data_IF_303499626063
#
_entry.id   IF_303499626063
#
_cell.length_a   1.000
_cell.length_b   1.000
_cell.length_c   1.000
_cell.angle_alpha   90.00
_cell.angle_beta   90.00
_cell.angle_gamma   90.00
#
_symmetry.space_group_name_H-M   'P 1'
#
loop_
_entity.id
_entity.type
_entity.pdbx_description
1 polymer ?
#
# COMPACT_ATOMS: atom_id res chain seq x y z
N UNK A 1 7.87 -5.31 -12.36
CA UNK A 1 6.81 -5.01 -12.61
C UNK A 1 6.66 -3.69 -11.91
N UNK A 2 6.60 -3.49 -10.08
CA UNK A 2 6.77 -2.47 -9.70
C UNK A 2 8.02 -1.54 -10.21
N UNK A 3 9.04 -1.87 -10.32
CA UNK A 3 10.24 -0.72 -11.16
C UNK A 3 10.10 -0.65 -12.07
N UNK A 4 9.22 -1.07 -13.07
CA UNK A 4 8.79 -0.92 -14.25
C UNK A 4 7.50 0.16 -13.80
N UNK A 5 6.76 -0.07 -13.33
CA UNK A 5 5.68 1.15 -12.84
C UNK A 5 5.39 2.12 -12.05
N UNK A 6 6.54 2.16 -11.80
CA UNK A 6 7.24 3.54 -10.87
C UNK A 6 8.06 4.45 -11.99
N UNK A 7 8.49 3.24 -13.29
CA UNK A 7 10.17 4.38 -14.15
C UNK A 7 8.71 4.66 -15.10
N UNK A 8 7.77 3.88 -15.48
CA UNK A 8 6.60 4.48 -16.54
C UNK A 8 6.39 5.55 -16.56
N UNK A 9 5.40 6.18 -15.47
CA UNK A 9 4.75 7.37 -15.15
C UNK A 9 5.61 8.15 -13.85
N UNK A 10 5.05 9.48 -14.28
CA UNK A 10 5.52 10.61 -13.24
C UNK A 10 3.80 10.53 -12.22
N UNK A 11 4.54 10.25 -11.19
CA UNK A 11 3.22 10.53 -10.03
C UNK A 11 3.05 12.30 -9.84
N UNK A 12 2.09 12.36 -9.80
CA UNK A 12 1.51 13.08 -9.37
C UNK A 12 1.74 14.12 -8.16
N UNK A 13 0.70 15.72 -7.85
CA UNK A 13 1.63 15.98 -6.96
C UNK A 13 0.49 15.74 -5.67
N UNK A 14 -0.53 15.05 -5.68
CA UNK A 14 -1.41 14.36 -4.48
C UNK A 14 -1.23 12.98 -4.45
N UNK A 15 -1.20 11.96 -4.07
CA UNK A 15 -1.47 10.68 -4.07
C UNK A 15 -2.38 10.17 -2.80
N UNK A 16 -3.40 9.02 -2.79
CA UNK A 16 -3.56 8.04 -2.15
C UNK A 16 -3.48 6.89 -1.45
N UNK A 17 -3.50 6.26 -0.24
CA UNK A 17 -2.97 5.09 0.47
C UNK A 17 -4.35 4.41 0.39
N UNK A 18 -5.08 3.26 0.17
CA UNK A 18 -5.83 2.62 0.53
C UNK A 18 -5.72 1.24 0.22
N UNK A 19 -6.64 0.18 0.78
CA UNK A 19 -6.43 -0.69 0.56
C UNK A 19 -7.67 -1.49 -0.58
N UNK A 20 -7.18 -2.65 -1.88
CA UNK A 20 -7.60 -2.89 -2.64
C UNK A 20 -7.93 -4.57 -2.45
N UNK A 21 -9.12 -5.03 -2.86
CA UNK A 21 -9.25 -6.68 -2.45
C UNK A 21 -9.48 -6.96 -3.72
N UNK A 22 -8.42 -7.96 -4.23
CA UNK A 22 -8.80 -8.66 -5.32
C UNK A 22 -9.45 -9.87 -4.82
N UNK A 23 -10.70 -10.02 -5.98
CA UNK A 23 -11.72 -11.13 -5.24
C UNK A 23 -10.95 -12.36 -5.69
N UNK A 24 -11.14 -13.66 -4.55
CA UNK A 24 -10.48 -15.07 -5.00
C UNK A 24 -10.90 -15.88 -4.21
N UNK A 25 -11.36 -16.82 -4.34
CA UNK A 25 -11.89 -18.04 -3.76
C UNK A 25 -10.98 -19.05 -3.30
N UNK A 26 -9.98 -19.61 -4.29
CA UNK A 26 -9.23 -20.61 -3.96
C UNK A 26 -8.69 -20.71 -2.88
N UNK A 27 -7.81 -21.99 -2.29
CA UNK A 27 -7.55 -21.84 -1.39
C UNK A 27 -5.64 -21.52 -1.35
N UNK A 28 -6.04 -20.30 -0.51
CA UNK A 28 -4.80 -19.20 -0.50
C UNK A 28 -4.56 -19.12 0.59
N UNK A 29 -3.21 -18.85 1.15
CA UNK A 29 -3.07 -19.07 3.30
C UNK A 29 -3.11 -17.70 3.50
N UNK A 30 -2.79 -16.45 2.42
CA UNK A 30 -3.10 -14.99 2.81
C UNK A 30 -4.64 -14.45 2.40
N UNK A 31 -5.79 -15.18 2.11
CA UNK A 31 -6.50 -15.09 1.67
C UNK A 31 -7.47 -13.94 2.75
N UNK A 32 -8.02 -12.79 2.57
CA UNK A 32 -8.54 -11.75 3.75
C UNK A 32 -10.27 -11.60 3.51
N UNK A 33 -11.09 -12.08 4.64
CA UNK A 33 -12.16 -11.82 4.33
C UNK A 33 -12.51 -10.35 4.81
N UNK A 34 -13.43 -9.51 4.04
CA UNK A 34 -13.47 -8.36 4.52
C UNK A 34 -14.94 -8.13 4.14
N UNK A 35 -16.04 -8.10 4.87
CA UNK A 35 -17.19 -8.27 5.35
C UNK A 35 -18.28 -6.84 4.47
N UNK A 36 -17.14 -5.84 4.46
CA UNK A 36 -17.37 -4.46 4.00
C UNK A 36 -17.31 -4.13 2.43
N UNK A 37 -16.43 -5.17 1.75
CA UNK A 37 -16.43 -5.22 0.22
C UNK A 37 -17.15 -5.98 -0.61
N UNK A 38 -17.84 -5.49 -1.75
CA UNK A 38 -18.50 -6.26 -2.23
C UNK A 38 -18.08 -8.16 -2.62
N UNK A 39 -16.99 -7.90 -2.54
CA UNK A 39 -16.42 -9.29 -2.87
C UNK A 39 -15.84 -9.75 -1.50
N UNK A 40 -16.58 -10.58 -0.56
CA UNK A 40 -15.93 -10.71 0.84
C UNK A 40 -14.56 -11.55 1.16
N UNK A 41 -14.32 -11.98 -0.01
CA UNK A 41 -12.86 -13.06 -0.01
C UNK A 41 -12.05 -12.54 -1.35
N UNK A 42 -11.05 -12.52 -0.80
CA UNK A 42 -10.17 -12.13 -1.62
C UNK A 42 -8.48 -11.40 -1.28
N UNK A 43 -7.67 -11.32 -2.23
CA UNK A 43 -6.34 -11.34 -1.59
C UNK A 43 -6.26 -9.52 -1.26
N UNK A 44 -5.83 -9.39 -0.22
CA UNK A 44 -6.14 -7.74 0.06
C UNK A 44 -4.31 -7.60 -0.88
N UNK A 45 -4.65 -5.80 -0.76
CA UNK A 45 -3.20 -5.17 -1.67
C UNK A 45 -3.32 -3.74 -1.22
N UNK A 46 -2.36 -3.23 -0.68
CA UNK A 46 -1.86 -2.12 -0.51
C UNK A 46 -1.83 -1.39 -1.54
N UNK A 47 -2.13 -0.10 -2.08
CA UNK A 47 -1.84 0.65 -2.98
C UNK A 47 -1.41 2.11 -2.46
N UNK A 48 -0.33 2.59 -3.23
CA UNK A 48 -0.45 4.06 -3.30
C UNK A 48 -0.89 4.54 -4.79
N UNK A 49 -1.56 5.66 -5.11
CA UNK A 49 -2.28 5.76 -5.98
C UNK A 49 -1.58 6.81 -6.62
N UNK A 50 -1.91 7.63 -7.51
CA UNK A 50 -1.85 9.08 -7.96
C UNK A 50 -3.17 9.51 -8.57
N UNK A 51 -3.25 10.83 -7.37
CA UNK A 51 -5.32 10.99 -7.94
C UNK A 51 -5.26 11.44 -8.86
N UNK A 52 -4.61 12.28 -10.03
CA UNK A 52 -4.70 12.75 -11.16
C UNK A 52 -5.20 12.10 -12.09
N UNK A 53 -4.54 10.77 -12.40
CA UNK A 53 -4.88 9.94 -13.24
C UNK A 53 -4.77 8.14 -12.59
N UNK A 54 -4.93 7.76 -11.32
CA UNK A 54 -5.29 6.68 -10.95
C UNK A 54 -4.59 5.65 -10.95
N UNK A 55 -3.12 5.67 -11.39
CA UNK A 55 -2.07 4.97 -11.77
C UNK A 55 -1.49 4.69 -10.18
N UNK A 56 -1.09 3.41 -10.62
CA UNK A 56 -0.76 2.49 -9.20
C UNK A 56 0.63 2.93 -8.80
N UNK A 57 1.27 3.31 -8.47
CA UNK A 57 2.62 4.17 -8.58
C UNK A 57 3.71 3.47 -7.43
N UNK A 58 2.75 2.55 -6.34
CA UNK A 58 3.17 1.44 -5.94
C UNK A 58 1.91 0.25 -5.06
N UNK A 59 2.98 -1.33 -4.95
CA UNK A 59 1.56 -1.91 -4.40
C UNK A 59 2.51 -2.96 -3.51
N UNK A 60 1.76 -3.23 -2.00
CA UNK A 60 2.32 -4.00 -1.13
C UNK A 60 0.66 -5.24 -1.09
N UNK A 61 1.27 -6.78 -1.10
CA UNK A 61 0.74 -7.83 -1.21
C UNK A 61 0.46 -8.21 0.72
N UNK A 62 -0.86 -7.86 1.23
CA UNK A 62 -0.74 -8.18 2.86
C UNK A 62 -0.82 -10.10 2.40
N UNK A 63 0.44 -10.56 3.33
CA UNK A 63 0.71 -11.70 2.99
C UNK A 63 0.78 -12.60 4.44
N UNK A 64 0.07 -11.91 5.36
CA UNK A 64 0.28 -11.86 7.06
C UNK A 64 1.31 -12.03 7.54
N UNK A 65 1.94 -12.81 8.62
CA UNK A 65 2.94 -13.23 9.13
C UNK A 65 3.76 -14.07 8.13
N UNK A 66 5.04 -13.68 7.90
CA UNK A 66 6.38 -14.58 7.07
C UNK A 66 6.55 -15.18 7.56
N UNK A 67 7.09 -16.27 7.50
CA UNK A 67 8.21 -16.86 7.91
C UNK A 67 10.05 -16.36 8.22
N UNK A 68 10.68 -16.58 9.46
CA UNK A 68 11.91 -15.95 9.41
C UNK A 68 12.67 -15.95 7.67
N UNK A 69 12.78 -15.11 7.33
CA UNK A 69 14.12 -14.90 6.01
C UNK A 69 14.21 -13.65 5.42
N UNK A 70 14.37 -13.31 4.50
CA UNK A 70 15.11 -12.01 3.74
C UNK A 70 13.64 -10.84 3.40
N UNK A 71 12.43 -12.05 3.56
CA UNK A 71 10.93 -11.34 2.70
C UNK A 71 10.44 -11.05 4.35
N UNK A 72 10.53 -11.35 5.14
CA UNK A 72 9.89 -11.20 6.63
C UNK A 72 9.66 -9.91 6.94
N UNK A 73 8.82 -9.10 6.16
CA UNK A 73 8.91 -7.78 6.41
C UNK A 73 7.85 -6.84 8.22
N UNK A 74 8.01 -6.10 8.47
CA UNK A 74 7.05 -6.06 9.36
C UNK A 74 5.29 -5.22 9.22
N UNK A 75 4.76 -5.77 9.34
CA UNK A 75 2.88 -5.81 9.02
C UNK A 75 2.42 -4.50 10.13
N UNK A 76 3.06 -3.77 10.80
CA UNK A 76 3.49 -2.39 11.40
C UNK A 76 2.36 -1.36 10.41
N UNK A 77 1.35 -0.28 11.12
CA UNK A 77 0.62 0.66 9.61
C UNK A 77 2.40 1.19 9.09
N UNK A 78 3.07 1.93 9.97
CA UNK A 78 3.86 3.23 10.01
C UNK A 78 4.83 2.03 9.09
N UNK A 79 5.58 1.10 9.16
CA UNK A 79 6.77 0.38 8.29
C UNK A 79 5.99 0.30 6.55
N UNK A 80 4.94 -0.33 6.83
CA UNK A 80 4.13 -0.45 5.38
C UNK A 80 3.59 0.82 4.83
N UNK A 81 3.53 2.36 5.35
CA UNK A 81 3.48 3.14 4.88
C UNK A 81 4.41 3.73 4.17
N UNK A 82 5.80 3.64 4.85
CA UNK A 82 6.99 3.75 4.66
C UNK A 82 7.38 3.34 3.13
N UNK A 83 6.80 1.82 3.31
CA UNK A 83 7.51 1.45 2.13
C UNK A 83 6.45 1.57 0.68
N UNK A 84 5.18 1.95 0.99
CA UNK A 84 4.56 2.39 0.16
C UNK A 84 5.27 3.46 -0.35
N UNK A 85 5.05 4.63 0.04
CA UNK A 85 5.78 5.96 -0.19
C UNK A 85 7.46 6.02 -0.77
N UNK A 86 8.09 4.92 -0.35
CA UNK A 86 9.66 4.80 -0.74
C UNK A 86 9.63 5.41 -2.09
N UNK A 87 9.01 5.37 -3.54
CA UNK A 87 8.64 5.69 -4.81
C UNK A 87 8.87 7.46 -4.98
N UNK A 88 8.38 7.91 -3.75
CA UNK A 88 7.89 9.82 -3.69
C UNK A 88 8.83 10.30 -2.53
N UNK A 89 9.67 9.74 -1.76
CA UNK A 89 10.04 10.57 -0.69
C UNK A 89 10.88 11.20 -0.99
N UNK A 90 11.21 12.85 -0.39
CA UNK A 90 11.74 13.70 -0.59
C UNK A 90 11.49 14.22 -2.02
N UNK A 91 10.14 14.14 -2.79
CA UNK A 91 9.63 14.79 -3.33
C UNK A 91 8.64 15.92 -3.79
N UNK A 92 8.21 16.08 -2.17
CA UNK A 92 7.44 16.86 -1.48
C UNK A 92 5.98 16.90 -2.40
N UNK A 93 5.56 15.79 -2.29
CA UNK A 93 4.15 15.56 -2.38
C UNK A 93 3.16 15.24 -1.33
N UNK A 94 1.97 15.18 -1.04
CA UNK A 94 1.40 15.27 -0.68
C UNK A 94 0.40 13.55 -0.55
N UNK A 95 0.42 12.90 0.52
CA UNK A 95 -0.51 11.49 0.68
C UNK A 95 -1.38 11.80 1.72
N UNK A 96 -2.67 11.56 1.04
CA UNK A 96 -3.87 11.65 1.31
C UNK A 96 -4.12 10.20 1.66
N UNK A 97 -4.33 9.52 3.29
CA UNK A 97 -4.96 8.39 3.60
C UNK A 97 -6.30 8.17 4.53
N UNK A 98 -6.61 7.46 4.99
CA UNK A 98 -7.65 6.97 5.57
C UNK A 98 -7.32 6.69 7.42
N UNK A 99 -8.03 6.70 8.18
CA UNK A 99 -7.83 6.29 9.70
C UNK A 99 -6.84 5.67 9.78
N UNK A 100 -6.97 4.34 9.02
CA UNK A 100 -6.33 2.84 9.13
C UNK A 100 -4.52 3.27 9.33
N UNK A 101 -4.51 4.61 7.95
CA UNK A 101 -2.96 4.74 7.60
C UNK A 101 -2.38 5.95 8.79
N UNK A 102 -3.24 6.35 8.50
CA UNK A 102 -2.98 7.85 10.45
C UNK A 102 -2.70 7.82 10.94
N UNK A 103 -1.41 8.62 11.39
CA UNK A 103 -0.90 8.83 13.33
C UNK A 103 -0.15 10.07 13.14
N UNK A 104 -0.14 10.79 13.79
CA UNK A 104 1.05 11.42 14.38
C UNK A 104 2.47 11.44 14.59
N UNK A 105 3.15 10.25 15.35
CA UNK A 105 4.01 9.74 14.80
C UNK A 105 4.58 9.39 13.39
N UNK A 106 3.68 9.02 12.37
CA UNK A 106 3.86 8.87 11.12
C UNK A 106 3.83 9.89 10.35
N UNK A 107 3.37 10.86 10.67
CA UNK A 107 3.50 12.02 9.82
C UNK A 107 4.91 12.96 9.68
N UNK A 108 5.57 12.58 11.55
CA UNK A 108 6.49 13.22 11.74
C UNK A 108 7.95 12.18 10.83
N UNK A 109 7.87 11.25 10.98
CA UNK A 109 8.58 10.51 10.25
C UNK A 109 8.59 10.82 8.55
N UNK A 110 7.35 10.79 7.80
CA UNK A 110 7.56 11.31 6.38
C UNK A 110 7.69 12.61 6.16
N UNK A 111 8.21 13.45 7.57
CA UNK A 111 8.43 15.34 7.06
C UNK A 111 10.30 15.10 7.60
N UNK A 112 10.69 14.26 7.48
CA UNK A 112 11.95 14.23 7.89
C UNK A 112 12.85 13.59 6.23
#
# INVERSE_FOLDING_TARGET
>A
FFSNSTNAFKSSDYLTIDEQLVAFRGRCPFRQYMPKKPAKFGIKIYALVSSSNFYASNLEVYVGQQPEGPFRMSNKVNDLVCRLVEPIVGSNRNVTADNFFSSIPLARILLQ
#
